data_IF_159809709437
#
_entry.id   IF_159809709437
#
_cell.length_a   1.000
_cell.length_b   1.000
_cell.length_c   1.000
_cell.angle_alpha   90.00
_cell.angle_beta   90.00
_cell.angle_gamma   90.00
#
_symmetry.space_group_name_H-M   'P 1'
#
loop_
_entity.id
_entity.type
_entity.pdbx_description
1 polymer ?
#
# COMPACT_ATOMS: atom_id res chain seq x y z
N UNK A 1 11.80 -19.91 1.23
CA UNK A 1 10.91 -18.27 0.71
C UNK A 1 9.81 -18.38 1.15
N UNK A 2 9.24 -17.28 1.75
CA UNK A 2 8.08 -17.04 1.98
C UNK A 2 7.35 -16.34 0.88
N UNK A 3 5.70 -16.84 0.28
CA UNK A 3 5.44 -16.52 -0.82
C UNK A 3 4.63 -15.15 -0.45
N UNK A 4 4.68 -14.90 0.69
CA UNK A 4 3.83 -13.98 1.10
C UNK A 4 4.88 -12.54 1.73
N UNK A 5 5.05 -11.95 0.69
CA UNK A 5 5.93 -10.79 0.88
C UNK A 5 5.81 -9.53 2.09
N UNK A 6 6.66 -9.67 2.83
CA UNK A 6 6.84 -9.19 4.28
C UNK A 6 6.49 -7.48 4.09
N UNK A 7 6.94 -6.67 3.27
CA UNK A 7 6.45 -6.17 3.11
C UNK A 7 4.76 -5.45 3.08
N UNK A 8 3.99 -6.46 2.11
CA UNK A 8 2.77 -6.44 1.70
C UNK A 8 2.06 -7.04 3.18
N UNK A 9 2.52 -8.09 3.71
CA UNK A 9 1.89 -8.95 4.57
C UNK A 9 1.48 -8.31 6.24
N UNK A 10 0.94 -7.25 6.20
CA UNK A 10 1.33 -6.82 7.42
C UNK A 10 -0.56 -6.15 7.26
N UNK A 11 -1.44 -5.81 8.34
CA UNK A 11 -2.75 -5.40 8.31
C UNK A 11 -2.78 -3.99 7.93
N UNK A 12 -1.89 -2.97 7.80
CA UNK A 12 -1.84 -2.01 7.58
C UNK A 12 -1.73 -1.25 6.25
N UNK A 13 -0.73 -1.88 5.89
CA UNK A 13 0.33 -1.79 4.73
C UNK A 13 -0.66 -2.82 2.97
N UNK A 14 -1.34 -3.83 3.86
CA UNK A 14 -2.22 -4.20 2.87
C UNK A 14 -3.04 -3.26 2.57
N UNK A 15 -4.00 -3.00 3.67
CA UNK A 15 -5.42 -1.96 3.55
C UNK A 15 -4.79 -0.33 2.59
N UNK A 16 -3.94 0.09 3.03
CA UNK A 16 -3.28 1.17 2.29
C UNK A 16 -2.52 1.00 0.44
N UNK A 17 -2.32 -0.57 0.16
CA UNK A 17 -2.25 -0.98 -1.19
C UNK A 17 -3.25 -0.97 -1.84
N UNK A 18 -4.42 -1.68 -0.64
CA UNK A 18 -5.65 -2.48 -1.56
C UNK A 18 -6.17 -0.66 -2.10
N UNK A 19 -6.46 0.13 -1.10
CA UNK A 19 -7.45 1.70 -1.34
C UNK A 19 -6.45 1.93 -2.52
N UNK A 20 -4.53 1.98 -2.81
CA UNK A 20 -4.16 2.89 -3.96
C UNK A 20 -4.75 2.27 -5.21
N UNK A 21 -4.98 0.99 -5.16
CA UNK A 21 -4.93 -0.36 -6.18
C UNK A 21 -6.25 0.13 -6.93
N UNK A 22 -6.94 0.91 -6.44
CA UNK A 22 -8.67 1.63 -6.83
C UNK A 22 -8.57 3.42 -7.10
N UNK A 23 -7.49 3.60 -7.15
CA UNK A 23 -7.37 5.24 -7.74
C UNK A 23 -6.33 5.58 -8.05
N UNK A 24 -6.08 6.69 -8.83
CA UNK A 24 -4.33 6.73 -9.62
C UNK A 24 -3.97 7.66 -8.41
N UNK A 25 -4.20 8.57 -7.59
CA UNK A 25 -3.59 9.03 -6.24
C UNK A 25 -4.53 9.13 -5.06
N UNK A 26 -3.81 9.05 -3.74
CA UNK A 26 -4.79 9.36 -2.62
C UNK A 26 -3.90 10.43 -1.62
N UNK A 27 -4.34 11.35 -1.09
CA UNK A 27 -3.63 12.09 -0.42
C UNK A 27 -3.41 11.81 0.91
N UNK A 28 -2.40 12.63 1.71
CA UNK A 28 -2.24 11.43 2.72
C UNK A 28 -3.54 12.23 3.64
N UNK A 29 -4.00 12.81 3.37
CA UNK A 29 -5.65 13.10 4.36
C UNK A 29 -6.52 12.08 4.34
N UNK A 30 -6.99 11.84 3.16
CA UNK A 30 -7.59 10.78 2.51
C UNK A 30 -7.52 9.38 3.06
N UNK A 31 -6.30 9.13 3.19
CA UNK A 31 -5.43 7.85 3.72
C UNK A 31 -5.61 7.60 5.47
N UNK A 32 -5.13 8.86 5.60
CA UNK A 32 -5.04 8.96 7.29
C UNK A 32 -6.89 8.59 7.31
N UNK A 33 -7.72 9.62 7.02
CA UNK A 33 -8.88 9.72 7.81
C UNK A 33 -9.79 7.72 7.11
N UNK A 34 -9.44 7.85 6.21
CA UNK A 34 -10.24 6.16 5.80
C UNK A 34 -9.79 5.38 6.94
N UNK A 35 -8.35 5.17 7.60
CA UNK A 35 -7.81 4.02 7.52
C UNK A 35 -8.22 4.06 9.66
N UNK A 36 -8.50 5.45 9.84
CA UNK A 36 -8.65 5.72 11.14
C UNK A 36 -7.27 5.61 12.08
N UNK A 37 -6.13 6.16 11.33
CA UNK A 37 -4.59 5.24 12.13
C UNK A 37 -3.86 6.92 12.55
N UNK A 38 -3.38 7.12 13.74
CA UNK A 38 -2.12 7.97 13.52
C UNK A 38 -1.27 8.27 12.61
N UNK A 39 -1.12 9.44 12.60
CA UNK A 39 -0.25 10.04 11.19
C UNK A 39 0.87 9.56 11.31
N UNK A 40 1.87 9.39 12.82
CA UNK A 40 3.03 8.33 12.85
C UNK A 40 2.96 7.19 12.01
N UNK A 41 1.63 6.25 12.23
CA UNK A 41 1.71 5.02 11.85
C UNK A 41 1.36 5.00 10.45
N UNK A 42 1.00 5.86 9.90
CA UNK A 42 0.92 6.18 8.58
C UNK A 42 2.22 6.32 8.12
N UNK A 43 2.91 7.95 8.17
CA UNK A 43 4.38 7.88 7.71
C UNK A 43 5.19 6.52 7.47
N UNK A 44 5.61 5.99 8.66
CA UNK A 44 6.16 4.79 8.85
C UNK A 44 5.50 3.79 7.93
N UNK A 45 4.43 3.58 7.90
CA UNK A 45 3.88 2.84 6.55
C UNK A 45 4.42 3.06 5.14
N UNK A 46 3.92 4.25 5.06
CA UNK A 46 4.39 4.98 3.43
C UNK A 46 5.84 4.91 3.44
N UNK A 47 6.91 5.03 4.38
CA UNK A 47 7.95 4.69 4.48
C UNK A 47 8.18 3.46 3.94
N UNK A 48 8.26 2.78 4.19
CA UNK A 48 8.07 1.03 4.26
C UNK A 48 7.82 0.98 2.77
N UNK A 49 6.62 0.97 2.47
CA UNK A 49 6.16 0.76 1.00
C UNK A 49 7.06 1.18 -0.12
N UNK A 50 6.97 2.70 0.34
CA UNK A 50 7.76 3.19 -0.58
C UNK A 50 9.65 2.70 -0.99
N UNK A 51 10.28 2.39 0.51
CA UNK A 51 11.35 1.77 0.03
C UNK A 51 11.54 0.84 -0.90
N UNK A 52 10.37 -0.27 -0.14
CA UNK A 52 9.90 -1.54 -1.27
C UNK A 52 9.77 -1.29 -2.75
N UNK A 53 10.01 -0.22 -2.70
CA UNK A 53 9.70 0.58 -4.33
C UNK A 53 8.14 0.19 -4.88
N UNK A 54 6.76 -0.12 -4.19
CA UNK A 54 5.78 -0.14 -4.36
C UNK A 54 4.58 1.03 -4.18
N UNK A 55 5.36 2.03 -3.65
CA UNK A 55 4.42 3.45 -3.99
C UNK A 55 5.28 4.50 -4.00
N UNK A 56 5.17 5.23 -4.66
CA UNK A 56 5.99 6.36 -4.96
C UNK A 56 5.13 7.63 -4.11
N UNK A 57 5.37 8.97 -4.33
CA UNK A 57 5.62 10.34 -3.10
C UNK A 57 5.12 11.17 -4.56
N UNK A 58 4.42 12.04 -4.02
CA UNK A 58 4.15 13.32 -5.29
C UNK A 58 3.84 14.57 -4.20
N UNK A 59 4.52 15.37 -4.16
CA UNK A 59 4.28 16.59 -3.33
C UNK A 59 4.37 18.16 -4.06
N UNK A 60 2.95 18.21 -4.05
CA UNK A 60 2.29 19.23 -4.86
C UNK A 60 1.94 20.47 -3.80
N UNK A 61 1.64 21.58 -4.24
CA UNK A 61 1.12 22.82 -3.57
C UNK A 61 -0.01 23.09 -4.25
N UNK A 62 -0.80 23.44 -2.90
CA UNK A 62 -2.72 23.81 -3.35
C UNK A 62 -2.43 25.25 -2.83
N UNK A 63 -2.31 26.32 -3.90
CA UNK A 63 -1.81 27.77 -3.42
C UNK A 63 -0.45 28.15 -2.65
N UNK A 64 -0.47 27.78 -1.64
CA UNK A 64 0.49 28.04 -0.29
C UNK A 64 0.47 26.65 0.46
N UNK A 65 -0.30 25.45 0.22
CA UNK A 65 -0.16 24.53 1.26
C UNK A 65 0.00 23.57 0.54
N UNK A 66 1.45 22.81 1.37
CA UNK A 66 2.01 21.50 0.69
C UNK A 66 0.78 20.38 0.73
N UNK A 67 0.73 19.78 -0.11
CA UNK A 67 -0.08 18.17 -0.21
C UNK A 67 0.87 16.83 -0.71
N UNK A 68 0.51 16.35 0.20
CA UNK A 68 1.06 14.64 0.00
C UNK A 68 0.53 13.73 -0.97
N UNK A 69 0.65 13.26 -1.61
CA UNK A 69 0.08 12.46 -2.54
C UNK A 69 0.56 10.80 -2.91
N UNK A 70 0.10 9.66 -2.99
CA UNK A 70 0.81 8.69 -3.47
C UNK A 70 0.26 7.96 -4.34
N UNK A 71 0.66 7.11 -5.05
CA UNK A 71 0.58 6.41 -6.36
C UNK A 71 0.88 4.87 -5.88
N UNK A 72 0.53 4.12 -6.29
CA UNK A 72 0.71 2.62 -6.31
C UNK A 72 1.52 2.55 -8.11
N UNK A 73 2.78 2.21 -7.31
CA UNK A 73 3.62 2.15 -8.55
C UNK A 73 3.48 0.35 -9.67
N UNK A 74 4.08 -0.04 -10.68
CA UNK A 74 4.21 -0.56 -11.40
C UNK A 74 4.31 -2.18 -10.99
N UNK A 75 5.30 -1.93 -10.25
CA UNK A 75 6.32 -3.04 -8.92
C UNK A 75 5.01 -3.30 -8.07
N UNK A 76 4.40 -2.25 -7.77
CA UNK A 76 3.50 -2.65 -6.29
C UNK A 76 2.39 -2.95 -6.99
N UNK A 77 1.89 -2.98 -7.95
CA UNK A 77 0.41 -3.56 -8.72
C UNK A 77 0.71 -4.83 -8.96
N UNK A 78 2.26 -5.25 -9.60
CA UNK A 78 2.55 -6.72 -10.23
C UNK A 78 2.78 -7.27 -8.34
N UNK A 79 3.46 -6.81 -7.18
CA UNK A 79 3.67 -7.66 -5.97
C UNK A 79 2.34 -7.62 -5.24
N UNK A 80 1.19 -6.80 -5.30
CA UNK A 80 0.03 -6.98 -4.68
C UNK A 80 -1.05 -8.44 -5.52
N UNK A 81 -0.34 -7.94 -7.07
CA UNK A 81 -1.04 -9.45 -7.45
C UNK A 81 -0.74 -10.63 -7.39
N UNK A 82 0.58 -10.67 -7.11
CA UNK A 82 1.75 -12.11 -6.69
C UNK A 82 1.11 -12.46 -5.07
N UNK A 83 0.97 -11.35 -4.33
CA UNK A 83 0.24 -11.53 -3.25
C UNK A 83 -1.03 -11.96 -2.88
N UNK A 84 -1.86 -11.65 -3.36
CA UNK A 84 -3.33 -12.13 -3.76
C UNK A 84 -3.40 -13.83 -4.57
N UNK A 85 -2.59 -13.92 -5.43
CA UNK A 85 -2.40 -15.17 -6.17
C UNK A 85 -1.84 -16.07 -4.80
N UNK A 86 -0.90 -15.74 -4.17
CA UNK A 86 -0.35 -16.77 -3.09
C UNK A 86 -1.21 -17.13 -2.33
N UNK A 87 -2.19 -16.36 -1.55
CA UNK A 87 -3.07 -16.50 -0.50
C UNK A 87 -4.54 -16.96 -1.30
N UNK A 88 -4.53 -17.12 -2.20
CA UNK A 88 -5.45 -17.89 -2.92
C UNK A 88 -4.75 -19.44 -3.03
N UNK A 89 -3.85 -19.69 -3.39
CA UNK A 89 -3.43 -21.10 -3.36
C UNK A 89 -3.92 -21.54 -2.46
N UNK A 90 -2.99 -21.11 -0.73
CA UNK A 90 -3.17 -21.27 0.45
C UNK A 90 -5.02 -21.68 0.65
N UNK A 91 -5.68 -20.87 0.60
CA UNK A 91 -6.96 -20.82 0.49
C UNK A 91 -7.85 -22.17 -0.30
N UNK A 92 -7.07 -22.63 -1.28
CA UNK A 92 -7.78 -23.37 -2.10
C UNK A 92 -6.72 -25.21 -1.92
N UNK A 93 -5.82 -24.72 -0.85
CA UNK A 93 -5.00 -25.96 -1.22
C UNK A 93 -6.19 -27.27 -0.37
N UNK A 94 -6.10 -28.40 -0.59
CA UNK A 94 -6.47 -29.86 -0.13
C UNK A 94 -5.31 -30.69 0.35
N UNK A 95 -5.99 -31.55 0.97
CA UNK A 95 -5.20 -32.59 1.83
C UNK A 95 -5.38 -33.47 0.98
N UNK A 96 -4.80 -34.67 0.56
CA UNK A 96 -4.18 -35.68 0.05
C UNK A 96 -4.19 -35.34 -1.65
#
# INVERSE_FOLDING_TARGET
MSELDPSIHQPTRLRILMLLSGVDAADFSFLLNTLAITKGNLSSHMSRLEQAGYVKVVKTFEGKVPNTSYSLTKEGRASLSTYWQALDRIRSARPG
#
